data_IF_937923694807
#
_entry.id   IF_937923694807
#
_cell.length_a   1.000
_cell.length_b   1.000
_cell.length_c   1.000
_cell.angle_alpha   90.00
_cell.angle_beta   90.00
_cell.angle_gamma   90.00
#
_symmetry.space_group_name_H-M   'P 1'
#
loop_
_entity.id
_entity.type
_entity.pdbx_description
1 polymer ?
#
# COMPACT_ATOMS: atom_id res chain seq x y z
N UNK A 1 -3.10 -34.60 -37.27
CA UNK A 1 -3.63 -33.05 -36.77
C UNK A 1 -3.27 -33.51 -35.05
N UNK A 2 -2.43 -32.53 -35.15
CA UNK A 2 -1.49 -32.65 -33.36
C UNK A 2 -1.26 -30.94 -33.17
N UNK A 3 -1.63 -30.33 -31.52
CA UNK A 3 -0.89 -29.67 -31.27
C UNK A 3 -1.66 -28.35 -30.82
N UNK A 4 -1.98 -27.87 -30.32
CA UNK A 4 -2.11 -26.21 -29.88
C UNK A 4 -0.54 -26.19 -29.17
N UNK A 5 -0.08 -24.98 -29.70
CA UNK A 5 1.57 -24.38 -29.14
C UNK A 5 0.82 -23.02 -28.61
N UNK A 6 0.43 -23.47 -27.22
CA UNK A 6 0.43 -22.29 -26.16
C UNK A 6 1.79 -22.09 -25.99
N UNK A 7 2.26 -21.28 -26.24
CA UNK A 7 3.84 -20.28 -26.21
C UNK A 7 3.41 -19.15 -25.30
N UNK A 8 3.65 -19.11 -23.60
CA UNK A 8 4.81 -19.42 -22.81
C UNK A 8 4.96 -17.64 -23.41
N UNK A 9 4.56 -16.83 -22.72
CA UNK A 9 5.27 -15.74 -22.31
C UNK A 9 5.99 -15.88 -20.99
N UNK A 10 7.33 -15.30 -21.55
CA UNK A 10 8.25 -15.84 -20.12
C UNK A 10 8.24 -14.99 -18.96
N UNK A 11 7.50 -15.45 -18.15
CA UNK A 11 7.33 -14.96 -16.54
C UNK A 11 8.52 -14.90 -15.96
N UNK A 12 9.75 -14.97 -16.39
CA UNK A 12 10.68 -15.04 -16.09
C UNK A 12 11.97 -13.91 -16.05
N UNK A 13 11.65 -12.80 -16.09
CA UNK A 13 11.92 -11.30 -15.42
C UNK A 13 11.45 -10.39 -13.93
N UNK A 14 10.95 -11.27 -13.40
CA UNK A 14 10.25 -10.59 -11.99
C UNK A 14 10.89 -11.54 -11.08
N UNK A 15 12.13 -11.96 -11.02
CA UNK A 15 12.82 -12.37 -9.62
C UNK A 15 14.66 -13.31 -10.20
N UNK A 16 14.92 -11.35 -10.25
CA UNK A 16 16.14 -10.91 -10.20
C UNK A 16 16.52 -10.02 -9.72
N UNK A 17 16.25 -9.81 -8.00
CA UNK A 17 16.94 -9.29 -7.10
C UNK A 17 16.62 -9.25 -5.48
N UNK A 18 16.05 -10.67 -5.65
CA UNK A 18 16.15 -10.83 -3.96
C UNK A 18 16.71 -11.81 -3.87
N UNK A 19 18.20 -11.42 -3.75
CA UNK A 19 19.73 -12.07 -3.48
C UNK A 19 21.21 -11.36 -3.53
N UNK A 20 21.27 -10.56 -2.41
CA UNK A 20 22.01 -9.83 -1.83
C UNK A 20 22.00 -9.51 -0.34
N UNK A 21 22.87 -10.04 0.30
CA UNK A 21 23.39 -9.48 1.60
C UNK A 21 22.57 -8.54 2.42
N UNK A 22 21.15 -8.45 2.84
CA UNK A 22 21.19 -7.77 3.90
C UNK A 22 20.40 -8.71 4.58
N UNK A 23 20.50 -8.52 5.89
CA UNK A 23 19.77 -9.30 6.97
C UNK A 23 18.37 -9.11 7.01
N UNK A 24 17.37 -9.99 6.22
CA UNK A 24 15.56 -9.84 6.33
C UNK A 24 15.45 -9.28 7.27
N UNK A 25 14.51 -8.30 7.02
CA UNK A 25 13.94 -7.24 7.60
C UNK A 25 13.56 -7.85 8.76
N UNK A 26 13.68 -7.74 10.17
CA UNK A 26 13.07 -8.58 10.94
C UNK A 26 11.82 -7.86 10.80
N UNK A 27 10.41 -9.05 10.87
CA UNK A 27 9.05 -9.05 10.68
C UNK A 27 8.63 -7.71 11.44
N UNK A 28 8.08 -6.82 11.21
CA UNK A 28 7.61 -5.57 11.77
C UNK A 28 6.61 -6.07 12.93
N UNK A 29 6.57 -5.37 13.78
CA UNK A 29 5.84 -5.87 15.45
C UNK A 29 3.99 -6.12 14.47
N UNK A 30 2.88 -6.60 15.02
CA UNK A 30 2.09 -6.51 14.43
C UNK A 30 1.35 -5.13 15.37
N UNK A 31 0.54 -4.21 14.88
CA UNK A 31 0.60 -2.84 15.63
C UNK A 31 -0.74 -3.96 16.70
N UNK A 32 -1.07 -2.93 17.54
CA UNK A 32 -1.78 -3.35 18.64
C UNK A 32 -2.98 -2.59 18.84
N UNK A 33 -3.17 -1.50 17.90
CA UNK A 33 -3.92 -0.51 17.52
C UNK A 33 -4.45 -0.40 16.21
N UNK A 34 -5.70 -0.01 15.40
CA UNK A 34 -5.67 0.74 14.34
C UNK A 34 -5.30 1.39 13.82
N UNK A 35 -5.01 2.54 14.79
CA UNK A 35 -3.85 3.99 14.29
C UNK A 35 -2.86 3.05 14.01
N UNK A 36 -2.14 2.45 14.43
CA UNK A 36 -1.02 2.13 14.10
C UNK A 36 -0.97 1.01 13.24
N UNK A 37 -1.40 0.37 12.54
CA UNK A 37 -2.10 -0.36 11.35
C UNK A 37 -2.35 0.52 10.42
N UNK A 38 -2.93 1.24 10.31
CA UNK A 38 -3.16 2.54 9.29
C UNK A 38 -1.59 3.04 8.84
N UNK A 39 -0.85 3.83 10.20
CA UNK A 39 -0.12 4.30 9.75
C UNK A 39 1.35 3.45 9.52
N UNK A 40 1.26 1.87 9.85
CA UNK A 40 2.31 1.17 9.53
C UNK A 40 1.89 0.94 7.67
N UNK A 41 0.67 0.56 7.62
CA UNK A 41 0.42 0.81 6.06
C UNK A 41 0.52 2.06 5.17
N UNK A 42 0.51 3.06 6.00
CA UNK A 42 0.59 4.20 5.33
C UNK A 42 2.04 4.15 4.81
N UNK A 43 2.96 3.99 5.67
CA UNK A 43 4.96 3.76 5.79
C UNK A 43 5.40 2.91 4.79
N UNK A 44 4.29 1.77 4.86
CA UNK A 44 5.10 1.07 3.38
C UNK A 44 5.00 1.22 2.04
N UNK A 45 4.13 2.49 1.74
CA UNK A 45 3.96 2.91 0.63
C UNK A 45 5.23 4.05 -0.17
N UNK A 46 5.13 4.27 -1.55
CA UNK A 46 6.17 4.71 -2.50
C UNK A 46 5.76 6.04 -1.85
N UNK A 47 6.87 6.93 -2.01
CA UNK A 47 6.65 8.59 -2.44
C UNK A 47 5.59 9.06 -3.23
N UNK A 48 5.38 8.41 -4.45
CA UNK A 48 4.95 8.86 -5.53
C UNK A 48 3.09 8.58 -5.12
N UNK A 49 3.11 7.57 -4.14
CA UNK A 49 1.59 6.91 -3.55
C UNK A 49 1.18 8.07 -2.50
N UNK A 50 2.27 8.38 -1.77
CA UNK A 50 2.07 9.14 -0.93
C UNK A 50 1.64 10.68 -1.60
N UNK A 51 2.69 11.03 -2.59
CA UNK A 51 2.35 12.74 -3.14
C UNK A 51 0.89 12.37 -4.18
N UNK A 52 0.57 11.47 -4.95
CA UNK A 52 -0.73 11.32 -5.37
C UNK A 52 -1.73 11.04 -4.13
N UNK A 53 -2.03 10.19 -3.53
CA UNK A 53 -2.55 10.61 -2.09
C UNK A 53 -3.12 11.47 -1.23
N UNK A 54 -2.10 12.62 -1.11
CA UNK A 54 -2.13 13.67 -0.96
C UNK A 54 -2.62 14.91 -1.82
N UNK A 55 -2.17 14.30 -2.91
CA UNK A 55 -3.17 15.93 -4.00
C UNK A 55 -4.48 15.66 -4.03
N UNK A 56 -5.30 14.25 -3.93
CA UNK A 56 -6.15 13.48 -3.82
C UNK A 56 -6.91 14.50 -2.83
N UNK A 57 -6.31 13.71 -1.25
CA UNK A 57 -6.48 14.43 -0.10
C UNK A 57 -7.20 15.84 -0.07
N UNK A 58 -6.29 17.02 -0.79
CA UNK A 58 -6.22 17.82 -0.83
C UNK A 58 -7.61 18.62 -1.87
N UNK A 59 -7.55 17.86 -2.59
CA UNK A 59 -8.78 17.92 -3.54
C UNK A 59 -10.22 17.26 -2.92
N UNK A 60 -10.00 15.94 -2.95
CA UNK A 60 -11.59 15.66 -2.00
C UNK A 60 -11.48 14.63 -0.74
N UNK A 61 -11.41 15.59 0.47
CA UNK A 61 -10.73 14.34 1.57
C UNK A 61 -11.46 13.46 1.69
N UNK A 62 -13.23 13.21 1.94
CA UNK A 62 -13.89 12.45 2.22
C UNK A 62 -13.69 11.34 1.10
N UNK A 63 -13.72 11.30 -0.26
CA UNK A 63 -13.67 10.21 -1.26
C UNK A 63 -12.35 9.81 -0.83
N UNK A 64 -11.16 10.31 -0.74
CA UNK A 64 -9.95 9.89 -0.40
C UNK A 64 -9.89 9.15 0.39
N UNK A 65 -10.67 9.70 1.77
CA UNK A 65 -10.73 8.61 3.06
C UNK A 65 -11.43 7.87 2.75
N UNK A 66 -12.59 7.30 2.35
CA UNK A 66 -13.31 6.29 2.12
C UNK A 66 -12.88 5.14 0.89
N UNK A 67 -11.69 5.68 -0.33
CA UNK A 67 -10.94 5.46 -1.28
C UNK A 67 -10.06 4.11 -0.61
N UNK A 68 -9.20 4.67 0.25
CA UNK A 68 -8.04 4.40 0.98
C UNK A 68 -8.83 3.26 2.16
N UNK A 69 -10.12 3.03 2.76
CA UNK A 69 -9.97 2.43 3.90
C UNK A 69 -11.96 2.79 3.46
N UNK A 70 -12.19 1.95 2.71
CA UNK A 70 -13.64 1.76 2.71
C UNK A 70 -14.36 1.41 4.43
N UNK A 71 -15.50 1.91 4.31
CA UNK A 71 -16.29 1.45 5.67
C UNK A 71 -16.71 -0.19 5.62
N UNK A 72 -16.73 -0.95 4.67
CA UNK A 72 -16.51 -2.25 5.13
C UNK A 72 -14.93 -2.90 5.71
N UNK A 73 -13.83 -1.92 5.92
CA UNK A 73 -12.68 -2.34 6.17
C UNK A 73 -12.85 -2.38 7.80
N UNK A 74 -13.55 -1.61 8.41
CA UNK A 74 -13.88 -2.08 9.69
C UNK A 74 -12.84 -0.91 10.86
N UNK A 75 -11.75 0.07 9.89
CA UNK A 75 -11.29 0.91 10.12
C UNK A 75 -12.32 2.13 10.59
N UNK A 76 -11.62 3.16 11.71
CA UNK A 76 -12.10 4.63 11.93
C UNK A 76 -11.67 5.28 10.87
N UNK A 77 -12.98 6.08 10.04
CA UNK A 77 -12.16 7.46 9.20
C UNK A 77 -12.00 8.32 9.67
N UNK A 78 -12.34 8.54 11.19
CA UNK A 78 -11.36 9.54 12.22
C UNK A 78 -9.57 9.18 12.04
N UNK A 79 -9.36 7.96 12.30
CA UNK A 79 -7.68 7.47 12.43
C UNK A 79 -7.30 7.46 11.01
N UNK A 80 -8.24 7.77 9.41
CA UNK A 80 -7.14 8.09 8.17
C UNK A 80 -7.46 9.18 7.79
N UNK A 81 -8.34 10.15 8.48
CA UNK A 81 -8.27 11.43 8.16
C UNK A 81 -7.14 11.94 8.98
N UNK A 82 -6.85 11.75 10.61
CA UNK A 82 -5.93 12.42 11.48
C UNK A 82 -4.72 12.03 10.46
N UNK A 83 -4.15 11.01 9.79
CA UNK A 83 -3.25 10.14 9.26
C UNK A 83 -3.23 11.32 8.23
N UNK A 84 -3.72 11.61 6.83
CA UNK A 84 -3.52 12.28 5.92
C UNK A 84 -3.19 13.77 6.40
N UNK A 85 -4.17 14.26 7.18
CA UNK A 85 -4.23 15.98 7.73
C UNK A 85 -2.87 16.13 8.46
N UNK A 86 -1.87 14.92 8.98
CA UNK A 86 -0.69 15.28 9.24
C UNK A 86 0.23 15.05 8.17
N UNK A 87 -0.27 13.99 7.35
CA UNK A 87 1.02 13.44 6.43
C UNK A 87 1.40 14.47 5.31
N UNK A 88 -0.15 15.27 4.70
CA UNK A 88 -0.38 15.84 3.42
C UNK A 88 -0.12 17.34 3.89
N UNK A 89 0.65 17.94 4.82
CA UNK A 89 0.37 19.48 5.24
C UNK A 89 1.67 20.02 4.18
#
# INVERSE_FOLDING_TARGET
MRRLSVLLVPAALLFAACGGGTAEPAPSALPTTTKQFVQQVWDGWTDADHASTCHDYKVDPDRTVTHLFPDSSGIPVSDVKDLLTRSCK
#
